data_IF_342176098615
#
_entry.id   IF_342176098615
#
_cell.length_a   1.000
_cell.length_b   1.000
_cell.length_c   1.000
_cell.angle_alpha   90.00
_cell.angle_beta   90.00
_cell.angle_gamma   90.00
#
_symmetry.space_group_name_H-M   'P 1'
#
loop_
_entity.id
_entity.type
_entity.pdbx_description
1 polymer ?
#
# COMPACT_ATOMS: atom_id res chain seq x y z
N UNK A 1 -5.34 13.00 -0.01
CA UNK A 1 -4.96 12.91 -1.31
C UNK A 1 -5.83 13.17 -2.46
N UNK A 2 -7.11 12.95 -2.12
CA UNK A 2 -8.11 12.79 -3.18
C UNK A 2 -7.60 14.85 -3.95
N UNK A 3 -7.91 15.41 -2.47
CA UNK A 3 -8.06 17.30 -2.73
C UNK A 3 -6.82 17.59 -4.17
N UNK A 4 -5.61 16.93 -3.45
CA UNK A 4 -4.22 17.59 -4.13
C UNK A 4 -4.07 16.76 -5.94
N UNK A 5 -4.55 15.63 -5.95
CA UNK A 5 -5.05 14.59 -7.05
C UNK A 5 -5.81 15.69 -7.96
N UNK A 6 -6.77 15.85 -7.76
CA UNK A 6 -8.19 16.83 -8.32
C UNK A 6 -7.67 18.35 -8.89
N UNK A 7 -6.64 18.70 -7.67
CA UNK A 7 -6.33 19.84 -8.16
C UNK A 7 -5.00 19.67 -8.88
N UNK A 8 -4.10 18.67 -9.32
CA UNK A 8 -3.24 18.47 -10.18
C UNK A 8 -3.65 18.09 -11.67
N UNK A 9 -4.77 17.00 -11.56
CA UNK A 9 -4.78 16.77 -12.80
C UNK A 9 -6.39 16.77 -12.93
N UNK A 10 -7.40 17.75 -12.69
CA UNK A 10 -8.55 17.94 -12.97
C UNK A 10 -9.63 17.15 -13.03
N UNK A 11 -9.67 15.92 -12.42
CA UNK A 11 -10.17 14.77 -12.42
C UNK A 11 -10.09 13.81 -10.92
N UNK A 12 -10.76 13.59 -10.52
CA UNK A 12 -10.02 12.00 -9.73
C UNK A 12 -9.34 10.64 -10.16
N UNK A 13 -8.93 9.88 -8.91
CA UNK A 13 -8.47 9.23 -9.91
C UNK A 13 -9.12 8.31 -10.20
N UNK A 14 -8.73 7.72 -11.76
CA UNK A 14 -9.54 7.00 -12.56
C UNK A 14 -9.50 5.35 -11.93
N UNK A 15 -8.07 5.18 -11.09
CA UNK A 15 -8.43 3.73 -11.29
C UNK A 15 -7.21 3.54 -9.51
N UNK A 16 -7.47 2.46 -8.99
CA UNK A 16 -6.93 1.93 -7.12
C UNK A 16 -5.63 2.21 -7.27
N UNK A 17 -4.69 1.85 -8.84
CA UNK A 17 -3.28 1.89 -9.05
C UNK A 17 -2.89 3.21 -8.68
N UNK A 18 -3.08 4.13 -9.02
CA UNK A 18 -3.15 5.64 -8.44
C UNK A 18 -2.66 5.73 -7.06
N UNK A 19 -3.29 4.74 -6.12
CA UNK A 19 -3.39 5.26 -4.79
C UNK A 19 -1.94 4.09 -4.78
N UNK A 20 -1.69 3.13 -5.29
CA UNK A 20 -0.56 2.15 -4.82
C UNK A 20 0.46 2.93 -5.75
N UNK A 21 0.75 3.46 -6.49
CA UNK A 21 1.72 4.44 -6.44
C UNK A 21 2.26 5.22 -5.61
N UNK A 22 1.11 6.28 -4.86
CA UNK A 22 1.31 6.73 -3.62
C UNK A 22 2.03 6.21 -2.57
N UNK A 23 1.21 5.24 -2.48
CA UNK A 23 1.43 4.19 -1.06
C UNK A 23 3.20 3.70 -1.55
N UNK A 24 3.83 3.10 -1.89
CA UNK A 24 4.72 2.66 -2.61
C UNK A 24 5.82 3.95 -2.01
N UNK A 25 5.90 4.78 -2.85
CA UNK A 25 6.56 6.36 -2.67
C UNK A 25 6.45 6.66 -0.94
N UNK A 26 5.31 6.29 -0.14
CA UNK A 26 5.29 6.71 1.38
C UNK A 26 5.65 5.74 2.19
N UNK A 27 5.41 3.77 1.66
CA UNK A 27 6.65 3.18 2.50
C UNK A 27 7.83 3.25 2.02
N UNK A 28 8.51 3.36 1.11
CA UNK A 28 10.10 4.10 1.04
C UNK A 28 10.44 5.08 1.86
N UNK A 29 9.66 5.96 1.80
CA UNK A 29 10.37 7.19 2.55
C UNK A 29 10.47 6.99 4.40
N UNK A 30 9.32 6.50 4.69
CA UNK A 30 9.07 6.13 6.36
C UNK A 30 10.03 4.95 6.84
N UNK A 31 10.30 4.13 5.66
CA UNK A 31 11.42 2.88 5.90
C UNK A 31 12.89 4.04 6.05
N UNK A 32 13.36 5.07 4.49
CA UNK A 32 14.48 5.55 4.47
C UNK A 32 14.82 6.00 6.05
N UNK A 33 13.62 7.12 6.30
CA UNK A 33 13.44 7.21 7.90
C UNK A 33 13.74 6.86 8.76
N UNK A 34 13.22 5.55 9.34
CA UNK A 34 13.55 4.47 10.21
C UNK A 34 15.09 4.26 9.96
N UNK A 35 15.69 3.63 8.81
CA UNK A 35 16.62 3.22 8.56
C UNK A 35 18.09 4.26 8.49
N UNK A 36 17.38 5.69 8.45
CA UNK A 36 18.78 6.86 8.86
C UNK A 36 19.27 6.65 7.43
N UNK A 37 19.55 6.18 6.69
CA UNK A 37 19.91 6.33 5.36
C UNK A 37 19.10 5.98 3.96
N UNK A 38 19.71 5.81 2.86
CA UNK A 38 19.77 5.68 1.92
C UNK A 38 20.04 4.10 1.16
N UNK A 39 21.45 3.58 2.21
CA UNK A 39 21.23 1.81 1.62
C UNK A 39 20.31 1.10 1.35
N UNK A 40 20.37 0.41 0.58
CA UNK A 40 19.13 -0.59 -0.23
C UNK A 40 19.01 -1.68 1.09
N UNK A 41 20.26 -2.24 1.36
CA UNK A 41 20.36 -3.40 2.39
C UNK A 41 19.63 -3.06 3.67
N UNK A 42 20.13 -1.54 4.26
CA UNK A 42 19.51 -1.32 5.16
C UNK A 42 18.02 -0.87 5.39
N UNK A 43 17.73 -0.08 4.22
CA UNK A 43 16.36 0.34 4.25
C UNK A 43 15.53 -1.05 3.99
N UNK A 44 15.88 -2.01 3.45
CA UNK A 44 14.98 -3.41 3.50
C UNK A 44 14.82 -3.96 4.70
N UNK A 45 16.22 -3.63 5.31
CA UNK A 45 16.16 -4.88 6.75
C UNK A 45 14.98 -3.55 7.52
N UNK A 46 15.41 -2.60 7.55
CA UNK A 46 13.90 -1.78 8.46
C UNK A 46 12.93 -1.36 8.15
N UNK A 47 12.32 -2.10 7.11
CA UNK A 47 11.27 -2.34 6.49
C UNK A 47 10.61 -3.68 7.39
N UNK A 48 11.67 -4.84 7.51
CA UNK A 48 10.82 -5.71 8.35
C UNK A 48 10.51 -5.61 9.70
N UNK A 49 9.35 -6.02 9.60
CA UNK A 49 8.83 -5.78 11.10
C UNK A 49 7.44 -4.21 11.09
N UNK A 50 8.39 -3.67 9.68
CA UNK A 50 7.09 -2.18 10.42
C UNK A 50 5.47 -2.45 9.60
N UNK A 51 4.45 -1.81 9.99
CA UNK A 51 3.20 -1.54 9.77
C UNK A 51 3.07 -0.77 9.17
N UNK A 52 2.63 0.13 7.87
CA UNK A 52 2.09 0.83 6.89
C UNK A 52 0.52 1.28 6.66
N UNK A 53 0.43 2.02 7.70
CA UNK A 53 -1.14 2.68 7.18
C UNK A 53 -1.20 3.34 6.18
N UNK A 54 -1.86 2.99 5.32
CA UNK A 54 -1.61 3.66 3.63
C UNK A 54 -2.88 4.14 3.05
N UNK A 55 -3.58 4.96 1.80
CA UNK A 55 -4.49 4.84 0.95
C UNK A 55 -5.02 3.66 0.62
N UNK A 56 -4.48 2.74 0.36
CA UNK A 56 -4.91 1.22 -0.05
C UNK A 56 -5.25 0.19 1.02
N UNK A 57 -5.31 0.71 2.05
CA UNK A 57 -5.56 0.04 3.22
C UNK A 57 -4.05 -1.01 3.89
N UNK A 58 -3.65 -1.61 4.86
CA UNK A 58 -2.36 -1.77 6.04
C UNK A 58 -1.98 -3.03 5.13
N UNK A 59 -0.56 -2.51 5.47
CA UNK A 59 0.76 -3.70 5.06
C UNK A 59 1.58 -3.77 5.96
N UNK A 60 2.49 -5.03 5.97
CA UNK A 60 3.19 -5.27 7.27
C UNK A 60 3.97 -5.88 6.26
N UNK A 61 5.69 -6.11 5.98
CA UNK A 61 6.45 -6.73 5.49
C UNK A 61 7.00 -8.19 6.60
N UNK A 62 6.94 -9.00 5.75
CA UNK A 62 7.92 -10.25 6.36
C UNK A 62 9.26 -9.75 6.64
N UNK A 63 10.09 -10.60 7.28
CA UNK A 63 11.91 -10.85 6.66
C UNK A 63 12.19 -11.67 5.41
N UNK A 64 13.36 -11.03 5.61
CA UNK A 64 13.94 -11.69 4.79
C UNK A 64 14.23 -13.21 4.55
N UNK A 65 14.21 -14.29 5.23
CA UNK A 65 14.43 -15.26 5.35
C UNK A 65 12.99 -15.82 4.40
N UNK A 66 11.97 -15.11 5.16
CA UNK A 66 10.68 -15.58 4.26
C UNK A 66 10.57 -15.44 2.76
N UNK A 67 11.00 -13.95 2.40
CA UNK A 67 11.06 -13.84 1.27
C UNK A 67 10.74 -12.40 1.12
N UNK A 68 10.27 -11.78 2.17
CA UNK A 68 10.31 -10.13 1.63
C UNK A 68 8.64 -10.08 0.98
N UNK A 69 8.02 -10.68 1.59
CA UNK A 69 6.37 -10.80 1.22
C UNK A 69 5.80 -9.81 1.89
N UNK A 70 4.94 -9.23 0.95
CA UNK A 70 3.85 -8.19 1.81
C UNK A 70 3.02 -8.87 2.19
N UNK A 71 1.89 -8.68 3.68
CA UNK A 71 0.68 -8.92 3.86
C UNK A 71 0.28 -7.81 3.84
N UNK A 72 -0.85 -7.79 3.29
CA UNK A 72 -1.68 -6.43 2.47
C UNK A 72 -3.35 -6.39 2.63
N UNK A 73 -3.72 -5.62 3.20
CA UNK A 73 -5.58 -5.61 3.07
C UNK A 73 -6.00 -4.94 1.90
N UNK A 74 -6.96 -5.88 1.63
CA UNK A 74 -7.54 -5.47 -0.27
C UNK A 74 -8.65 -4.90 0.27
N UNK A 75 -9.57 -4.01 -0.36
CA UNK A 75 -11.13 -2.98 -0.46
C UNK A 75 -11.61 -4.43 -1.24
N UNK A 76 -12.94 -4.57 -0.63
CA UNK A 76 -14.21 -5.27 -1.17
C UNK A 76 -15.19 -4.47 -1.61
N UNK A 77 -15.46 -4.82 -2.75
CA UNK A 77 -16.03 -2.81 -3.79
C UNK A 77 -16.77 -3.87 -4.50
N UNK A 78 -18.37 -3.94 -3.87
CA UNK A 78 -19.50 -4.37 -4.90
C UNK A 78 -19.61 -2.82 -6.10
N UNK A 79 -20.55 -3.52 -7.05
CA UNK A 79 -21.32 -2.69 -8.22
C UNK A 79 -22.90 -2.78 -7.98
N UNK A 80 -23.20 -1.98 -7.59
CA UNK A 80 -24.89 -1.54 -6.84
C UNK A 80 -24.86 -0.43 -7.93
N UNK A 81 -26.34 -0.57 -9.01
CA UNK A 81 -26.57 0.48 -10.10
C UNK A 81 -25.89 0.89 -10.96
N UNK A 82 -24.41 0.23 -10.86
CA UNK A 82 -23.53 0.12 -11.87
C UNK A 82 -22.22 1.28 -11.02
N UNK A 83 -22.21 1.69 -9.89
CA UNK A 83 -21.55 2.80 -9.08
C UNK A 83 -21.16 1.49 -8.28
N UNK A 84 -19.78 1.84 -7.97
CA UNK A 84 -18.90 1.01 -6.85
C UNK A 84 -19.05 1.64 -5.96
N UNK A 85 -19.47 0.74 -4.45
CA UNK A 85 -19.66 0.77 -3.01
C UNK A 85 -18.43 -0.22 -2.97
N UNK A 86 -17.64 1.06 -1.66
CA UNK A 86 -17.17 0.04 -0.31
C UNK A 86 -17.67 -0.94 0.01
N UNK A 87 -17.34 -2.00 0.37
CA UNK A 87 -17.94 -3.16 1.73
C UNK A 87 -16.83 -3.14 2.87
N UNK A 88 -16.04 -3.56 2.85
CA UNK A 88 -14.83 -3.40 3.88
C UNK A 88 -13.60 -4.01 3.49
N UNK A 89 -12.35 -3.29 4.12
CA UNK A 89 -10.96 -4.05 4.30
C UNK A 89 -10.87 -5.37 4.45
N UNK A 90 -10.25 -6.15 3.85
CA UNK A 90 -9.79 -7.85 4.16
C UNK A 90 -8.61 -8.13 4.05
N UNK A 91 -8.20 -8.76 5.30
CA UNK A 91 -7.12 -9.56 4.77
C UNK A 91 -6.83 -10.99 4.30
N UNK A 92 -6.22 -11.38 3.15
CA UNK A 92 -6.34 -12.56 2.62
C UNK A 92 -5.69 -13.87 3.44
N UNK A 93 -6.47 -14.35 3.70
CA UNK A 93 -6.10 -15.88 4.20
C UNK A 93 -5.30 -16.66 3.33
N UNK A 94 -5.83 -17.03 2.85
CA UNK A 94 -4.97 -17.14 1.50
C UNK A 94 -4.15 -17.35 0.66
N UNK A 95 -3.52 -16.15 0.37
CA UNK A 95 -2.49 -15.77 -0.73
C UNK A 95 -2.17 -16.34 -1.95
N UNK A 96 -2.37 -16.24 -3.37
CA UNK A 96 -2.25 -16.67 -4.51
C UNK A 96 -0.51 -16.91 -4.09
N UNK A 97 0.28 -18.35 -4.73
CA UNK A 97 1.44 -18.30 -4.97
C UNK A 97 2.44 -17.38 -5.21
N UNK A 98 3.56 -17.28 -5.34
CA UNK A 98 4.60 -16.13 -6.05
C UNK A 98 4.91 -16.60 -7.47
#
# INVERSE_FOLDING_TARGET
FIERYTAAYGDRPATAFTLTGWDAVYILAEAIEAAGTTDGAAVAQAMEGMTFDLLSGNLSWSDAASGHEPTKEVAIVSLQGGEPSFEKWVLPENPPAP
#
